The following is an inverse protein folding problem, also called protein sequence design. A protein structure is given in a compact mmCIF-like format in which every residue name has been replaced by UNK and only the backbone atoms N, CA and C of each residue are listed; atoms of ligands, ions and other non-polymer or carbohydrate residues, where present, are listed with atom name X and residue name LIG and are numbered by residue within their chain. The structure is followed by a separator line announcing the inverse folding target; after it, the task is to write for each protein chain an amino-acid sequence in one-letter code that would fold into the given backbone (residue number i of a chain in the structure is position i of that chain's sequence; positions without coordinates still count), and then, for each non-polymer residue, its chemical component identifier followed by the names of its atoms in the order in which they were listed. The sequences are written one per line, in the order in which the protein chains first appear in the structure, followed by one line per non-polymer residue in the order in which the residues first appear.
data_IF_664893169583
#
_entry.id   IF_664893169583
#
_cell.length_a   1.000
_cell.length_b   1.000
_cell.length_c   1.000
_cell.angle_alpha   90.00
_cell.angle_beta   90.00
_cell.angle_gamma   90.00
#
_symmetry.space_group_name_H-M   'P 1'
#
loop_
_entity.id
_entity.type
_entity.pdbx_description
1 polymer ?
#
# COMPACT_ATOMS: atom_id res chain seq x y z
N UNK A 1 17.52 7.86 -11.23
CA UNK A 1 17.90 7.16 -9.82
C UNK A 1 17.15 7.45 -9.16
N UNK A 2 16.12 7.25 -9.13
CA UNK A 2 14.53 7.29 -8.12
C UNK A 2 14.68 6.92 -6.49
N UNK A 3 15.26 7.38 -5.79
CA UNK A 3 15.01 6.77 -4.36
C UNK A 3 14.03 7.64 -3.53
N UNK A 4 12.68 6.75 -4.42
CA UNK A 4 11.73 7.21 -3.21
C UNK A 4 11.21 6.41 -2.70
N UNK A 5 11.44 6.75 -1.25
CA UNK A 5 11.36 6.21 0.41
C UNK A 5 9.53 6.46 0.22
N UNK A 6 8.32 5.55 -0.44
CA UNK A 6 7.14 5.71 -0.38
C UNK A 6 6.57 4.30 0.48
N UNK A 7 7.05 4.49 1.80
CA UNK A 7 6.31 3.49 2.78
C UNK A 7 4.68 3.72 2.34
N UNK A 8 4.67 1.84 1.89
CA UNK A 8 2.96 1.89 1.32
C UNK A 8 2.25 2.07 2.49
N UNK A 9 1.47 3.48 1.94
CA UNK A 9 0.68 3.81 3.04
C UNK A 9 -0.72 3.22 2.23
N UNK A 10 -0.99 1.95 3.12
CA UNK A 10 -2.47 1.25 2.68
C UNK A 10 -3.17 1.01 4.09
N UNK A 11 -1.99 1.34 5.42
CA UNK A 11 -2.81 1.27 6.66
C UNK A 11 -3.75 2.79 6.88
N UNK A 12 -3.57 3.42 6.22
CA UNK A 12 -3.97 5.36 6.80
C UNK A 12 -5.16 5.76 6.43
N UNK A 13 -5.91 5.04 4.89
CA UNK A 13 -7.16 5.44 4.88
C UNK A 13 -8.15 4.95 5.96
N UNK A 14 -7.86 4.41 6.85
CA UNK A 14 -8.46 3.86 7.92
C UNK A 14 -9.00 4.66 8.99
N UNK A 15 -8.60 6.28 8.61
CA UNK A 15 -8.80 7.38 10.06
C UNK A 15 -9.93 8.42 9.65
N UNK A 16 -10.69 8.23 8.37
CA UNK A 16 -11.44 9.34 7.75
C UNK A 16 -13.18 9.32 7.15
N UNK A 17 -12.90 8.04 7.54
CA UNK A 17 -14.21 7.38 7.10
C UNK A 17 -14.72 6.00 7.66
N UNK A 18 -15.02 5.05 8.53
CA UNK A 18 -15.47 4.03 9.48
C UNK A 18 -15.80 3.12 8.40
N UNK A 19 -14.71 1.67 8.03
CA UNK A 19 -15.38 1.15 8.81
C UNK A 19 -13.71 0.56 9.95
N UNK A 20 -14.46 0.09 11.17
CA UNK A 20 -13.79 -0.36 12.37
C UNK A 20 -12.61 -1.54 11.85
N UNK A 21 -12.34 -2.24 10.91
CA UNK A 21 -11.73 -3.08 10.12
C UNK A 21 -10.57 -2.63 9.33
N UNK A 22 -9.34 -3.14 9.16
CA UNK A 22 -8.60 -2.88 8.28
C UNK A 22 -9.27 -3.37 6.87
N UNK A 23 -9.25 -2.50 5.92
CA UNK A 23 -9.46 -2.87 4.53
C UNK A 23 -9.08 -4.52 3.59
N UNK A 24 -10.36 -4.94 3.63
CA UNK A 24 -10.75 -6.54 2.88
C UNK A 24 -9.73 -6.50 1.89
N UNK A 25 -8.93 -7.82 1.56
CA UNK A 25 -8.12 -8.01 0.85
C UNK A 25 -8.68 -8.25 -0.56
N UNK A 26 -9.61 -8.24 -0.87
CA UNK A 26 -11.14 -7.83 -1.70
C UNK A 26 -10.97 -6.26 -2.29
N UNK A 27 -11.18 -5.57 -1.23
CA UNK A 27 -11.39 -3.92 -1.51
C UNK A 27 -9.81 -3.70 -1.84
N UNK A 28 -8.68 -3.96 -0.82
CA UNK A 28 -7.34 -3.26 -1.62
C UNK A 28 -7.43 -3.84 -3.02
N UNK A 29 -7.50 -5.22 -3.30
CA UNK A 29 -7.64 -5.61 -5.10
C UNK A 29 -8.27 -4.59 -5.74
N UNK A 30 -9.59 -4.37 -5.08
CA UNK A 30 -10.58 -3.72 -6.25
C UNK A 30 -10.10 -1.86 -6.54
N UNK A 31 -9.75 -1.73 -5.38
CA UNK A 31 -8.80 -0.49 -5.34
C UNK A 31 -7.50 -0.01 -6.35
N UNK A 32 -7.13 -1.13 -6.43
CA UNK A 32 -5.44 -1.20 -7.26
C UNK A 32 -6.10 -1.30 -8.88
N UNK A 33 -7.38 -2.22 -9.12
CA UNK A 33 -7.94 -2.62 -10.27
C UNK A 33 -8.35 -0.88 -11.01
N UNK A 34 -9.39 -0.47 -9.61
CA UNK A 34 -9.81 0.68 -10.75
C UNK A 34 -8.77 1.91 -10.59
N UNK A 35 -7.62 1.77 -9.87
CA UNK A 35 -6.08 2.51 -10.16
C UNK A 35 -5.55 2.15 -11.30
N UNK A 36 -6.29 1.28 -12.04
CA UNK A 36 -5.46 0.67 -13.63
C UNK A 36 -4.50 -0.10 -13.91
N UNK A 37 -4.41 -1.28 -12.80
CA UNK A 37 -3.38 -2.60 -12.55
C UNK A 37 -4.34 -3.32 -13.21
N UNK A 38 -3.42 -4.40 -13.74
CA UNK A 38 -4.62 -5.58 -13.97
C UNK A 38 -4.91 -6.56 -12.80
N UNK A 39 -6.06 -7.03 -13.03
CA UNK A 39 -6.61 -8.15 -11.76
C UNK A 39 -5.68 -9.04 -11.29
N UNK A 40 -4.57 -9.87 -11.74
CA UNK A 40 -3.34 -10.08 -12.25
C UNK A 40 -2.38 -9.89 -10.92
N UNK A 41 -2.17 -8.89 -11.57
CA UNK A 41 -0.87 -7.58 -10.40
C UNK A 41 -1.55 -7.58 -9.24
N UNK A 42 -2.67 -6.87 -9.51
CA UNK A 42 -3.60 -6.31 -7.77
C UNK A 42 -3.82 -7.32 -6.89
N UNK A 43 -4.08 -8.97 -7.56
CA UNK A 43 -4.32 -9.93 -6.81
C UNK A 43 -2.61 -10.55 -6.14
N UNK A 44 -1.76 -10.26 -6.89
CA UNK A 44 -0.36 -10.70 -6.30
C UNK A 44 -0.11 -9.61 -5.66
N UNK A 45 -0.33 -8.34 -5.49
CA UNK A 45 0.07 -7.16 -4.44
C UNK A 45 -0.73 -7.84 -3.18
N UNK A 46 -1.91 -7.95 -3.23
CA UNK A 46 -2.93 -8.51 -1.84
C UNK A 46 -1.96 -9.56 -0.87
N UNK A 47 -1.81 -10.87 -2.17
CA UNK A 47 -1.18 -11.76 -1.94
C UNK A 47 0.11 -11.86 -1.36
N UNK A 48 0.71 -10.57 -1.35
CA UNK A 48 2.14 -10.33 -1.04
C UNK A 48 1.58 -9.81 0.52
N UNK A 49 0.18 -8.84 0.60
CA UNK A 49 0.42 -8.54 2.08
C UNK A 49 -0.02 -9.17 3.06
N UNK A 50 -1.30 -10.25 2.23
CA UNK A 50 -1.34 -11.55 3.41
C UNK A 50 -0.44 -12.82 3.86
N UNK A 51 0.54 -12.63 2.97
CA UNK A 51 2.11 -13.25 3.70
C UNK A 51 2.50 -12.72 5.36
N UNK A 52 2.30 -11.60 4.80
CA UNK A 52 2.39 -10.31 6.36
C UNK A 52 1.63 -10.10 7.25
N UNK A 53 1.12 -10.72 6.51
CA UNK A 53 -0.50 -10.99 7.80
C UNK A 53 -0.18 -11.21 9.50
N UNK A 54 0.56 -12.30 9.83
CA UNK A 54 0.65 -12.68 10.92
C UNK A 54 2.11 -11.80 11.41
N UNK A 55 2.45 -11.67 10.80
CA UNK A 55 3.82 -10.34 11.05
C UNK A 55 3.73 -9.00 11.70
N UNK A 56 2.52 -8.60 10.75
CA UNK A 56 1.68 -7.47 11.22
C UNK A 56 0.70 -7.62 12.51
N UNK A 57 0.13 -8.49 12.92
CA UNK A 57 -0.57 -9.05 14.15
C UNK A 57 0.53 -8.85 14.72
N UNK A 58 1.80 -9.51 15.01
CA UNK A 58 2.98 -10.16 15.91
C UNK A 58 3.56 -8.95 16.47
N UNK A 59 3.59 -7.71 15.54
CA UNK A 59 3.64 -6.14 15.23
C UNK A 59 2.69 -4.86 15.83
N UNK A 60 1.64 -5.83 16.06
CA UNK A 60 0.60 -4.91 17.27
C UNK A 60 0.57 -4.50 18.06
N UNK A 61 1.12 -3.19 18.28
CA UNK A 61 1.14 -2.19 19.59
C UNK A 61 2.88 -2.36 19.50
N UNK A 62 3.45 -2.32 18.60
CA UNK A 62 4.93 -1.94 18.77
C UNK A 62 5.27 -1.37 17.21
N UNK A 63 5.34 0.28 17.52
CA UNK A 63 5.59 0.99 16.11
C UNK A 63 6.28 0.63 15.00
N UNK A 64 8.07 0.25 15.52
CA UNK A 64 9.18 0.28 15.03
C UNK A 64 9.17 -1.02 14.42
N UNK A 65 8.38 -2.23 14.77
CA UNK A 65 8.25 -3.52 14.18
C UNK A 65 7.26 -3.62 13.21
N UNK A 66 6.02 -3.01 13.63
CA UNK A 66 5.24 -2.70 12.55
C UNK A 66 5.66 -1.60 11.35
N UNK A 67 6.20 -1.36 11.30
CA UNK A 67 7.46 0.02 10.39
C UNK A 67 8.20 -1.11 10.04
N UNK A 68 8.81 -1.53 10.13
CA UNK A 68 9.88 -3.30 9.52
C UNK A 68 9.11 -3.84 8.55
N UNK A 69 7.85 -4.23 9.43
CA UNK A 69 6.86 -5.51 8.37
C UNK A 69 6.82 -4.87 7.15
N UNK A 70 5.86 -3.24 7.25
CA UNK A 70 5.38 -2.07 6.10
C UNK A 70 6.66 -2.01 5.44
N UNK A 71 7.61 -1.62 5.63
CA UNK A 71 8.99 -1.52 4.54
C UNK A 71 9.51 -2.80 3.98
N UNK A 72 9.06 -4.02 4.46
CA UNK A 72 9.54 -5.35 3.51
C UNK A 72 8.29 -5.81 2.94
N UNK A 73 7.00 -5.34 3.15
CA UNK A 73 6.04 -5.59 2.73
C UNK A 73 6.13 -4.65 1.51
N UNK A 74 6.33 -3.84 1.65
CA UNK A 74 6.59 -2.55 -0.22
C UNK A 74 7.85 -2.99 -0.85
N UNK A 75 8.96 -3.30 0.12
CA UNK A 75 10.08 -3.56 -0.95
C UNK A 75 9.61 -5.10 -1.32
N UNK A 76 8.99 -6.62 -1.38
CA UNK A 76 8.45 -6.93 -1.77
C UNK A 76 7.49 -6.97 -2.96
N UNK A 77 6.29 -5.62 -2.86
CA UNK A 77 5.38 -5.02 -3.72
C UNK A 77 6.39 -4.83 -5.08
N UNK A 78 7.32 -3.88 -4.65
CA UNK A 78 8.37 -3.29 -5.78
C UNK A 78 8.57 -4.15 -6.41
N UNK A 79 9.59 -4.92 -5.97
CA UNK A 79 10.62 -6.00 -6.48
C UNK A 79 8.76 -6.68 -7.38
N UNK A 80 7.95 -6.95 -7.31
CA UNK A 80 6.56 -7.82 -8.09
C UNK A 80 6.38 -7.20 -8.78
N UNK A 81 6.23 -5.60 -8.26
CA UNK A 81 5.76 -5.03 -9.59
C UNK A 81 6.98 -4.36 -11.30
N UNK A 82 8.19 -4.51 -10.09
CA UNK A 82 9.28 -4.17 -11.65
C UNK A 82 9.10 -5.50 -12.47
N UNK A 83 8.97 -6.62 -12.26
CA UNK A 83 8.87 -7.83 -12.97
C UNK A 83 7.13 -7.91 -13.51
N UNK A 84 6.59 -7.10 -13.38
CA UNK A 84 4.79 -6.78 -14.03
C UNK A 84 5.23 -5.30 -15.38
N UNK A 85 3.68 -5.62 -16.56
CA UNK A 85 4.08 -5.17 -17.86
C UNK A 85 4.16 -3.71 -17.29
N UNK A 86 4.48 -2.73 -18.00
CA UNK A 86 4.94 -1.04 -18.25
C UNK A 86 3.66 0.05 -17.33
N UNK A 87 2.19 -1.03 -17.98
CA UNK A 87 1.19 -0.32 -18.17
C UNK A 87 0.83 -0.38 -16.33
N UNK A 88 1.10 -1.54 -15.74
CA UNK A 88 1.27 -2.07 -14.60
C UNK A 88 1.77 -1.08 -13.42
N UNK A 89 3.29 -0.59 -14.09
CA UNK A 89 3.96 -0.16 -13.44
C UNK A 89 3.63 1.24 -13.10
N UNK A 90 3.53 1.83 -14.32
CA UNK A 90 2.85 3.24 -14.46
C UNK A 90 1.50 3.25 -13.82
N UNK A 91 0.80 2.58 -13.49
CA UNK A 91 -0.95 2.61 -12.79
C UNK A 91 -0.34 2.40 -11.41
N UNK A 92 0.80 1.21 -11.02
CA UNK A 92 0.85 1.56 -9.43
C UNK A 92 1.98 2.73 -8.80
N UNK A 93 2.81 3.16 -9.72
CA UNK A 93 3.21 4.11 -9.55
C UNK A 93 2.49 5.82 -8.98
N UNK A 94 1.41 5.94 -9.89
CA UNK A 94 0.36 6.52 -10.31
C UNK A 94 -0.36 6.61 -8.78
N UNK A 95 -0.65 5.37 -8.81
CA UNK A 95 -1.40 5.19 -6.91
C UNK A 95 -0.98 5.64 -6.18
N UNK A 96 0.67 5.54 -6.03
CA UNK A 96 1.80 5.47 -4.65
C UNK A 96 1.68 6.87 -4.59
N UNK A 97 1.67 7.77 -6.00
CA UNK A 97 1.92 9.01 -6.03
C UNK A 97 0.37 9.84 -5.58
N UNK A 98 -0.71 9.54 -5.99
CA UNK A 98 -1.57 9.70 -5.45
C UNK A 98 -2.28 9.45 -3.89
N UNK A 99 -2.10 8.82 -3.27
CA UNK A 99 -2.19 8.24 -2.15
C UNK A 99 -0.77 9.18 -1.60
N UNK A 100 0.46 9.56 -1.67
CA UNK A 100 1.33 10.30 -1.25
C UNK A 100 0.82 11.88 -0.87
N UNK A 101 -0.28 11.80 -2.01
CA UNK A 101 -0.62 13.48 -2.01
C UNK A 101 -1.78 13.52 -1.37
N UNK A 102 -2.57 13.00 -1.05
CA UNK A 102 -3.34 12.38 -0.71
C UNK A 102 -3.43 12.79 1.32
N UNK A 103 -2.14 11.87 1.88
CA UNK A 103 -1.50 12.02 3.19
C UNK A 103 -0.74 13.38 3.56
N UNK A 104 0.17 13.76 1.99
CA UNK A 104 0.93 15.43 2.45
C UNK A 104 -0.53 16.40 2.42
N UNK A 105 -1.59 16.16 1.79
CA UNK A 105 -2.76 17.13 1.93
C UNK A 105 -3.54 16.60 3.05
N UNK A 106 -3.25 15.81 4.08
CA UNK A 106 -4.20 15.69 5.04
C UNK A 106 -3.31 16.18 6.40
N UNK A 107 -1.44 16.36 6.20
CA UNK A 107 -1.51 17.56 6.73
C UNK A 107 -1.97 18.67 6.74
N UNK A 108 -2.37 19.24 7.64
CA UNK A 108 -3.15 20.46 8.03
C UNK A 108 -2.50 21.51 7.03
N UNK A 109 -3.12 22.31 6.02
CA UNK A 109 -2.87 24.04 6.66
C UNK A 109 -2.71 24.22 7.94
N UNK A 110 -1.76 24.72 8.38
CA UNK A 110 -1.62 25.29 9.73
C UNK A 110 -1.98 26.89 9.19
N UNK A 111 -3.59 26.87 9.83
CA UNK A 111 -3.64 28.23 9.98
C UNK A 111 -3.98 28.86 11.17
#
# INVERSE_FOLDING_TARGET
MCKLFIAVVLLAVATFAAPPAPPSADEVKAQLVSAGLSEKTAAGIVDIGEKYKDQLEAAKGNPDSAKKVFDEIKTKTDEYIKNQPESDQTAYNSYIEKMKKQFEGHSTPSH
#
